data_IF_997921079799
#
_entry.id   IF_997921079799
#
_cell.length_a   1.000
_cell.length_b   1.000
_cell.length_c   1.000
_cell.angle_alpha   90.00
_cell.angle_beta   90.00
_cell.angle_gamma   90.00
#
_symmetry.space_group_name_H-M   'P 1'
#
loop_
_entity.id
_entity.type
_entity.pdbx_description
1 polymer ?
#
# COMPACT_ATOMS: atom_id res chain seq x y z
N UNK A 1 -16.89 11.82 -18.33
CA UNK A 1 -17.40 10.51 -17.62
C UNK A 1 -17.96 9.65 -16.60
N UNK A 2 -19.57 10.02 -16.73
CA UNK A 2 -20.34 9.29 -16.24
C UNK A 2 -21.56 9.08 -16.64
N UNK A 3 -21.39 8.06 -17.76
CA UNK A 3 -22.89 7.42 -18.19
C UNK A 3 -23.61 6.84 -17.01
N UNK A 4 -24.36 6.85 -15.96
CA UNK A 4 -25.30 6.15 -15.31
C UNK A 4 -26.55 7.35 -15.50
N UNK A 5 -27.93 6.35 -15.74
CA UNK A 5 -28.97 6.94 -15.51
C UNK A 5 -29.33 7.98 -13.99
N UNK A 6 -28.88 8.60 -13.50
CA UNK A 6 -29.51 8.95 -11.80
C UNK A 6 -31.27 9.16 -11.96
N UNK A 7 -31.15 7.67 -11.54
CA UNK A 7 -33.02 7.11 -10.96
C UNK A 7 -32.57 8.25 -9.39
N UNK A 8 -33.66 8.97 -9.95
CA UNK A 8 -33.81 10.25 -8.39
C UNK A 8 -34.96 9.21 -7.64
N UNK A 9 -34.46 8.27 -6.86
CA UNK A 9 -34.93 7.53 -5.82
C UNK A 9 -35.42 8.67 -4.72
N UNK A 10 -36.54 8.76 -4.13
CA UNK A 10 -37.27 10.10 -3.28
C UNK A 10 -36.43 9.23 -2.11
N UNK A 11 -35.78 10.49 -1.40
CA UNK A 11 -34.74 10.65 -0.16
C UNK A 11 -35.39 9.57 1.12
N UNK A 12 -34.89 8.31 1.09
CA UNK A 12 -35.95 7.70 2.01
C UNK A 12 -36.24 8.38 3.40
N UNK A 13 -37.49 8.49 3.74
CA UNK A 13 -37.91 8.93 4.91
C UNK A 13 -36.61 8.89 6.12
N UNK A 14 -36.33 7.89 6.19
CA UNK A 14 -35.42 7.93 6.82
C UNK A 14 -33.84 8.79 6.63
N UNK A 15 -33.75 8.83 5.71
CA UNK A 15 -32.52 9.89 5.49
C UNK A 15 -32.82 11.46 5.97
N UNK A 16 -33.61 11.80 6.01
CA UNK A 16 -34.29 13.13 6.45
C UNK A 16 -33.99 13.25 7.75
N UNK A 17 -34.45 12.37 8.55
CA UNK A 17 -34.54 12.14 9.88
C UNK A 17 -33.39 11.72 10.73
N UNK A 18 -32.19 10.97 9.69
CA UNK A 18 -30.93 10.76 10.25
C UNK A 18 -30.32 11.83 9.91
N UNK A 19 -30.32 12.81 8.55
CA UNK A 19 -29.18 14.22 8.82
C UNK A 19 -30.29 15.17 9.55
N UNK A 20 -31.28 15.17 9.85
CA UNK A 20 -31.87 16.07 10.96
C UNK A 20 -30.83 15.81 12.28
N UNK A 21 -31.08 14.36 13.13
CA UNK A 21 -30.26 14.18 14.32
C UNK A 21 -29.15 14.27 14.27
N UNK A 22 -28.32 14.47 13.06
CA UNK A 22 -27.02 14.38 13.23
C UNK A 22 -26.53 16.21 13.58
N UNK A 23 -27.47 16.99 12.73
CA UNK A 23 -27.39 18.46 13.22
C UNK A 23 -28.33 18.88 14.39
N UNK A 24 -28.76 17.95 15.07
CA UNK A 24 -29.39 18.54 16.54
C UNK A 24 -28.39 18.14 17.11
N UNK A 25 -27.79 16.82 17.01
CA UNK A 25 -26.23 16.50 17.55
C UNK A 25 -25.52 17.38 17.49
N UNK A 26 -24.87 18.31 16.83
CA UNK A 26 -24.31 18.56 16.54
C UNK A 26 -23.78 20.20 16.95
N UNK A 27 -25.09 20.69 16.94
CA UNK A 27 -25.96 21.79 17.65
C UNK A 27 -26.00 21.77 19.57
N UNK A 28 -26.82 20.38 19.29
CA UNK A 28 -26.52 20.34 20.66
C UNK A 28 -25.15 20.70 21.76
N UNK A 29 -24.30 19.40 20.77
CA UNK A 29 -22.39 19.58 21.46
C UNK A 29 -21.96 20.52 21.26
N UNK A 30 -22.31 21.84 20.07
CA UNK A 30 -21.56 22.71 20.37
C UNK A 30 -22.23 23.85 21.27
N UNK A 31 -24.08 23.88 21.56
CA UNK A 31 -24.25 24.74 22.39
C UNK A 31 -23.76 24.54 23.99
N UNK A 32 -23.55 23.46 24.03
CA UNK A 32 -22.91 22.91 25.62
C UNK A 32 -21.39 23.30 25.87
N UNK A 33 -20.81 23.77 24.71
CA UNK A 33 -19.31 24.13 25.04
C UNK A 33 -19.55 25.65 24.73
N UNK A 34 -20.40 26.55 24.20
CA UNK A 34 -20.58 27.72 24.34
C UNK A 34 -20.26 28.98 25.81
N UNK A 35 -20.65 28.26 26.69
CA UNK A 35 -20.66 28.73 28.18
C UNK A 35 -18.95 29.05 28.31
N UNK A 36 -18.23 28.06 27.70
CA UNK A 36 -16.43 27.87 27.93
C UNK A 36 -15.72 28.90 27.36
N UNK A 37 -16.03 29.77 26.73
CA UNK A 37 -15.39 30.45 26.01
C UNK A 37 -15.29 31.35 24.55
N UNK A 38 -16.17 31.52 24.18
CA UNK A 38 -16.44 31.82 22.82
C UNK A 38 -16.94 30.93 21.62
N UNK A 39 -16.61 31.21 20.90
CA UNK A 39 -17.68 30.86 19.15
C UNK A 39 -16.17 29.92 18.35
N UNK A 40 -15.31 29.97 19.11
CA UNK A 40 -14.08 29.08 18.48
C UNK A 40 -14.44 27.55 19.18
N UNK A 41 -14.59 27.32 20.48
CA UNK A 41 -14.61 26.04 20.78
C UNK A 41 -15.65 25.29 20.94
N UNK A 42 -17.27 26.14 20.23
CA UNK A 42 -18.34 25.89 20.30
C UNK A 42 -17.70 25.14 18.52
N UNK A 43 -17.07 25.64 17.54
CA UNK A 43 -16.78 25.59 16.37
C UNK A 43 -16.23 24.13 16.04
N UNK A 44 -15.20 24.19 17.08
CA UNK A 44 -14.34 23.01 17.10
C UNK A 44 -14.70 21.89 17.85
N UNK A 45 -15.97 21.65 18.80
CA UNK A 45 -16.20 21.04 18.81
C UNK A 45 -17.51 20.15 17.92
N UNK A 46 -18.32 21.00 17.26
CA UNK A 46 -19.32 21.02 16.36
C UNK A 46 -18.81 20.30 15.47
N UNK A 47 -17.35 20.42 14.69
CA UNK A 47 -16.86 20.14 13.68
C UNK A 47 -16.19 18.93 14.09
N UNK A 48 -15.76 18.96 15.25
CA UNK A 48 -15.12 17.66 15.74
C UNK A 48 -16.58 16.07 15.85
N UNK A 49 -17.62 16.88 16.38
CA UNK A 49 -18.83 15.97 15.41
C UNK A 49 -19.03 15.50 14.32
N UNK A 50 -19.34 16.59 13.38
CA UNK A 50 -19.27 16.82 12.04
C UNK A 50 -18.17 15.80 11.36
N UNK A 51 -17.20 15.85 11.42
CA UNK A 51 -16.30 14.74 10.87
C UNK A 51 -16.77 13.09 11.08
N UNK A 52 -17.45 12.82 12.00
CA UNK A 52 -17.62 11.79 12.34
C UNK A 52 -18.53 11.38 11.18
N UNK A 53 -19.82 11.90 10.72
CA UNK A 53 -20.65 12.22 10.06
C UNK A 53 -20.43 12.50 9.00
N UNK A 54 -19.52 12.77 8.24
CA UNK A 54 -19.78 13.74 6.72
C UNK A 54 -19.24 12.59 5.44
N UNK A 55 -19.24 11.51 6.15
CA UNK A 55 -19.60 10.57 5.03
C UNK A 55 -21.04 10.13 5.42
N UNK A 56 -21.61 10.37 5.97
CA UNK A 56 -23.29 9.41 6.60
C UNK A 56 -24.23 9.59 5.15
N UNK A 57 -24.09 10.78 4.17
CA UNK A 57 -25.47 10.86 2.99
C UNK A 57 -24.63 10.02 2.03
N UNK A 58 -23.28 10.14 1.54
CA UNK A 58 -22.67 9.26 0.56
C UNK A 58 -22.80 7.35 0.89
N UNK A 59 -22.77 7.40 2.30
CA UNK A 59 -22.66 5.95 2.38
C UNK A 59 -23.88 5.32 2.60
N UNK A 60 -25.13 6.54 2.88
CA UNK A 60 -26.20 5.64 2.85
C UNK A 60 -27.29 5.55 1.21
N UNK A 61 -26.33 6.14 0.30
CA UNK A 61 -26.61 5.87 -0.78
C UNK A 61 -26.12 4.79 -1.61
N UNK A 62 -24.97 4.30 -0.77
CA UNK A 62 -24.46 3.08 -1.04
C UNK A 62 -24.81 1.93 -0.75
N UNK A 63 -25.12 1.98 0.38
CA UNK A 63 -25.64 0.60 1.02
C UNK A 63 -26.74 0.93 2.15
N UNK A 64 -28.08 1.47 1.32
CA UNK A 64 -29.35 1.85 1.86
C UNK A 64 -30.34 0.67 2.81
N UNK A 65 -28.88 -0.76 3.09
CA UNK A 65 -29.68 -1.83 4.09
C UNK A 65 -29.13 -1.92 4.99
N UNK A 66 -28.25 -0.69 5.35
CA UNK A 66 -27.45 -0.77 6.89
C UNK A 66 -28.44 -0.43 7.30
N UNK A 67 -28.24 -0.96 9.09
CA UNK A 67 -29.13 -0.24 9.91
C UNK A 67 -28.12 1.36 10.18
N UNK A 68 -29.04 1.54 11.30
CA UNK A 68 -28.28 3.17 11.46
C UNK A 68 -26.82 2.98 12.06
N UNK A 69 -27.02 1.91 13.06
CA UNK A 69 -25.57 1.59 13.75
C UNK A 69 -24.49 1.17 13.32
N UNK A 70 -24.68 0.24 11.89
CA UNK A 70 -23.97 -0.12 11.15
C UNK A 70 -23.49 1.14 10.05
N UNK A 71 -24.16 2.17 9.88
CA UNK A 71 -24.03 3.30 8.92
C UNK A 71 -22.74 4.50 10.11
N UNK A 72 -22.85 4.07 11.43
CA UNK A 72 -22.85 5.35 11.92
C UNK A 72 -20.94 4.33 12.72
N UNK A 73 -20.76 3.07 12.66
CA UNK A 73 -20.05 2.66 12.84
C UNK A 73 -18.72 2.60 11.22
N UNK A 74 -19.67 2.43 10.41
CA UNK A 74 -18.88 2.30 9.05
C UNK A 74 -18.16 4.04 8.81
N UNK A 75 -19.07 5.43 9.19
CA UNK A 75 -18.54 6.68 8.73
C UNK A 75 -17.02 6.52 9.84
N UNK A 76 -17.37 6.25 11.16
CA UNK A 76 -16.25 6.03 12.21
C UNK A 76 -14.88 5.52 11.36
N UNK A 77 -15.09 3.99 10.87
CA UNK A 77 -14.34 3.47 9.95
C UNK A 77 -13.76 4.50 9.09
N UNK A 78 -14.47 4.79 7.93
CA UNK A 78 -14.18 5.78 6.95
C UNK A 78 -13.23 7.07 7.70
N UNK A 79 -13.36 7.23 9.02
CA UNK A 79 -13.10 8.71 9.55
C UNK A 79 -11.78 8.42 10.19
N UNK A 80 -11.68 7.02 10.52
CA UNK A 80 -10.08 6.64 10.85
C UNK A 80 -9.34 6.48 10.30
N UNK A 81 -9.70 5.73 8.82
CA UNK A 81 -9.45 6.07 7.36
C UNK A 81 -8.65 7.25 6.94
N UNK A 82 -9.13 8.16 7.24
CA UNK A 82 -8.26 9.53 7.01
C UNK A 82 -7.11 9.98 7.88
N UNK A 83 -7.01 8.95 8.87
CA UNK A 83 -5.97 9.60 10.21
C UNK A 83 -6.79 9.98 11.51
N UNK A 84 -8.14 10.04 11.62
CA UNK A 84 -9.13 10.16 12.77
C UNK A 84 -9.15 11.76 12.71
N UNK A 85 -9.81 12.12 13.54
CA UNK A 85 -11.42 13.42 13.94
C UNK A 85 -10.07 14.23 13.58
N UNK A 86 -8.69 14.57 14.07
CA UNK A 86 -8.20 15.91 13.66
C UNK A 86 -8.39 16.55 11.88
N UNK A 87 -7.57 14.90 11.65
CA UNK A 87 -7.32 14.80 9.88
C UNK A 87 -8.72 15.26 9.32
N UNK A 88 -9.41 14.42 9.40
CA UNK A 88 -10.93 14.69 9.09
C UNK A 88 -10.89 16.20 9.33
N UNK A 89 -10.85 16.84 10.32
CA UNK A 89 -11.34 18.16 10.38
C UNK A 89 -10.40 18.93 9.23
N UNK A 90 -9.11 18.75 9.20
CA UNK A 90 -8.19 19.47 8.45
C UNK A 90 -8.64 19.57 7.06
N UNK A 91 -9.36 19.13 6.72
CA UNK A 91 -10.12 18.64 5.04
C UNK A 91 -11.64 19.64 5.65
N UNK A 92 -12.62 18.72 6.30
CA UNK A 92 -13.55 19.55 6.34
C UNK A 92 -14.03 21.22 6.69
N UNK A 93 -12.87 21.70 7.18
CA UNK A 93 -13.32 23.09 7.85
C UNK A 93 -12.67 23.57 6.53
N UNK A 94 -12.05 23.63 5.73
CA UNK A 94 -11.74 24.51 4.53
C UNK A 94 -13.14 24.01 3.36
N UNK A 95 -13.61 23.44 3.64
CA UNK A 95 -14.78 22.36 2.82
C UNK A 95 -15.84 23.21 3.12
N UNK A 96 -16.18 23.61 4.55
CA UNK A 96 -17.55 24.18 5.05
C UNK A 96 -17.21 25.56 4.55
N UNK A 97 -15.90 26.09 5.45
CA UNK A 97 -15.48 27.53 4.75
C UNK A 97 -15.87 28.04 3.16
N UNK A 98 -15.99 27.22 2.01
CA UNK A 98 -15.94 27.45 0.71
C UNK A 98 -17.29 27.07 0.69
N UNK A 99 -18.13 26.46 1.52
CA UNK A 99 -19.65 26.34 0.84
C UNK A 99 -20.29 26.99 1.77
N UNK A 100 -19.87 28.20 2.97
CA UNK A 100 -20.74 28.82 3.40
C UNK A 100 -20.13 30.69 2.79
N UNK A 101 -19.27 30.83 3.16
CA UNK A 101 -18.82 31.80 2.35
C UNK A 101 -18.25 32.30 0.73
N UNK A 102 -18.19 30.98 0.02
CA UNK A 102 -17.39 31.46 -1.37
C UNK A 102 -18.53 31.52 -2.35
N UNK A 103 -19.83 31.66 -2.28
CA UNK A 103 -20.93 32.35 -2.87
C UNK A 103 -21.18 33.51 -2.82
N UNK A 104 -20.68 34.34 -2.09
CA UNK A 104 -20.36 35.52 -1.63
C UNK A 104 -20.06 36.53 -2.60
N UNK A 105 -18.77 36.27 -3.07
CA UNK A 105 -18.16 37.45 -3.82
C UNK A 105 -18.95 36.74 -5.69
N UNK A 106 -19.75 35.86 -5.99
CA UNK A 106 -20.17 35.15 -7.06
C UNK A 106 -21.89 35.45 -7.21
N UNK A 107 -21.88 35.74 -5.70
CA UNK A 107 -23.41 36.04 -6.31
C UNK A 107 -24.21 34.49 -5.83
N UNK A 108 -23.46 33.42 -5.94
CA UNK A 108 -24.36 32.15 -5.81
C UNK A 108 -24.04 31.02 -4.60
N UNK A 109 -24.33 31.36 -3.70
CA UNK A 109 -24.62 30.18 -2.77
C UNK A 109 -24.89 29.09 -3.10
N UNK A 110 -25.84 28.24 -3.89
CA UNK A 110 -26.21 27.48 -4.50
C UNK A 110 -24.89 26.60 -4.79
N UNK A 111 -24.61 27.17 -5.60
CA UNK A 111 -23.14 26.40 -6.38
C UNK A 111 -22.12 26.36 -5.99
N UNK A 112 -21.50 27.22 -4.28
CA UNK A 112 -20.68 27.24 -3.59
C UNK A 112 -20.90 25.84 -2.48
N UNK A 113 -22.43 25.65 -2.20
CA UNK A 113 -23.02 24.52 -1.42
C UNK A 113 -22.69 23.13 -2.25
N UNK A 114 -22.79 22.82 -3.41
CA UNK A 114 -22.74 22.01 -4.90
C UNK A 114 -21.61 21.52 -4.68
N UNK A 115 -20.37 22.11 -4.58
CA UNK A 115 -19.28 21.99 -4.98
C UNK A 115 -18.75 21.32 -3.71
N UNK A 116 -19.02 21.86 -2.69
CA UNK A 116 -18.65 21.37 -1.20
C UNK A 116 -19.44 19.91 -1.18
N UNK A 117 -20.75 19.69 -1.55
CA UNK A 117 -21.31 18.28 -1.57
C UNK A 117 -20.45 17.39 -2.14
N UNK A 118 -19.92 17.63 -3.64
CA UNK A 118 -19.76 17.08 -4.46
C UNK A 118 -18.02 16.58 -4.10
N UNK A 119 -17.45 17.88 -3.43
CA UNK A 119 -16.40 17.34 -2.92
C UNK A 119 -15.94 16.41 -1.53
N UNK A 120 -17.12 16.32 -1.13
CA UNK A 120 -17.69 15.60 -0.02
C UNK A 120 -17.44 13.73 -0.47
N UNK A 121 -18.50 14.06 -1.73
CA UNK A 121 -18.36 13.08 -2.44
C UNK A 121 -17.14 11.94 -3.10
N UNK A 122 -16.45 12.96 -4.08
CA UNK A 122 -15.26 12.49 -4.50
C UNK A 122 -14.14 12.11 -3.28
N UNK A 123 -14.09 12.72 -2.28
CA UNK A 123 -13.51 12.10 -0.78
C UNK A 123 -13.68 10.38 -0.30
N UNK A 124 -15.21 10.51 -0.39
CA UNK A 124 -15.79 9.55 0.17
C UNK A 124 -15.28 8.09 -0.82
N UNK A 125 -15.58 8.68 -2.67
CA UNK A 125 -15.23 7.51 -3.33
C UNK A 125 -13.48 6.91 -3.01
N UNK A 126 -12.53 8.12 -3.05
CA UNK A 126 -11.42 8.24 -3.17
C UNK A 126 -10.72 7.53 -1.46
N UNK A 127 -11.69 7.44 -0.89
CA UNK A 127 -11.51 6.58 0.53
C UNK A 127 -11.63 4.78 0.20
N UNK A 128 -13.07 4.98 -0.48
CA UNK A 128 -13.61 3.49 -0.69
C UNK A 128 -12.37 2.71 -1.80
N UNK A 129 -12.02 3.37 -2.57
CA UNK A 129 -11.12 3.17 -3.92
C UNK A 129 -9.53 3.06 -2.89
N UNK A 130 -9.54 3.40 -1.72
CA UNK A 130 -8.07 2.75 -1.40
C UNK A 130 -7.95 1.36 -0.40
N UNK A 131 -7.32 0.37 -0.75
CA UNK A 131 -7.49 -0.72 0.30
C UNK A 131 -7.51 -0.44 2.01
N UNK A 132 -8.48 -1.31 2.87
CA UNK A 132 -8.84 -0.84 4.03
C UNK A 132 -7.37 -0.80 4.60
N UNK A 133 -6.92 0.05 5.55
CA UNK A 133 -5.64 -0.02 6.35
C UNK A 133 -5.58 -0.94 6.96
N UNK A 134 -4.52 -2.07 6.12
CA UNK A 134 -4.21 -3.55 7.00
C UNK A 134 -3.81 -2.96 8.33
N UNK A 135 -4.48 -3.21 9.85
CA UNK A 135 -4.71 -3.26 10.83
C UNK A 135 -3.57 -4.22 11.00
N UNK A 136 -2.03 -3.45 10.77
CA UNK A 136 -0.99 -4.00 11.52
C UNK A 136 -0.59 -2.53 12.19
N UNK A 137 -0.38 -1.97 13.36
CA UNK A 137 0.23 -1.67 13.94
C UNK A 137 1.79 -1.68 13.74
N UNK A 138 2.30 -1.26 12.66
CA UNK A 138 4.07 -1.11 12.85
C UNK A 138 4.20 0.33 13.45
N UNK A 139 5.04 0.06 14.37
CA UNK A 139 5.85 1.53 14.71
C UNK A 139 6.00 2.77 13.55
N UNK A 140 5.83 3.69 13.46
CA UNK A 140 5.71 4.31 12.52
C UNK A 140 7.24 4.66 12.11
N UNK A 141 8.30 4.33 13.30
CA UNK A 141 9.44 4.36 12.78
C UNK A 141 10.65 2.70 12.91
N UNK A 142 11.00 2.19 12.35
CA UNK A 142 11.85 1.01 12.75
C UNK A 142 13.65 1.37 12.45
N UNK A 143 14.03 1.81 13.13
CA UNK A 143 15.53 1.73 13.76
C UNK A 143 16.24 0.27 14.14
N UNK A 144 17.13 -0.28 12.87
CA UNK A 144 17.93 -1.22 13.50
C UNK A 144 17.51 -3.01 12.76
N UNK A 145 16.21 -2.02 12.20
CA UNK A 145 15.42 -3.21 11.90
C UNK A 145 15.05 -4.67 12.81
N UNK A 146 14.46 -4.44 13.94
CA UNK A 146 14.38 -5.29 15.10
C UNK A 146 12.74 -5.58 14.84
N UNK A 147 11.00 -4.37 13.61
CA UNK A 147 10.19 -4.84 13.38
C UNK A 147 10.15 -6.42 12.72
N UNK A 148 9.29 -7.23 12.88
CA UNK A 148 8.88 -8.28 11.95
C UNK A 148 8.82 -8.25 10.44
N UNK A 149 9.12 -8.54 9.57
CA UNK A 149 9.05 -8.63 8.18
C UNK A 149 7.78 -8.37 7.82
N UNK A 150 7.54 -8.00 6.98
CA UNK A 150 5.72 -7.88 6.55
C UNK A 150 5.54 -8.67 5.38
N UNK A 151 4.71 -9.68 5.40
CA UNK A 151 4.39 -10.36 4.01
C UNK A 151 2.82 -9.98 3.53
N UNK A 152 3.38 -9.27 2.31
CA UNK A 152 1.96 -8.55 1.35
C UNK A 152 1.88 -9.63 0.55
N UNK A 153 0.32 -9.63 1.27
CA UNK A 153 -0.50 -10.77 0.39
C UNK A 153 -0.29 -10.49 -1.49
N UNK A 154 -0.53 -11.29 -2.48
CA UNK A 154 -0.66 -10.48 -4.01
C UNK A 154 -1.22 -11.68 -4.57
N UNK A 155 -2.37 -11.61 -5.68
CA UNK A 155 -3.42 -12.40 -6.36
C UNK A 155 -3.06 -12.32 -7.59
N UNK A 156 -2.33 -12.90 -8.14
CA UNK A 156 -2.46 -13.08 -9.72
C UNK A 156 -3.51 -13.81 -10.59
N UNK A 157 -4.41 -13.70 -11.61
CA UNK A 157 -5.30 -15.08 -12.05
C UNK A 157 -4.22 -15.56 -13.30
N UNK A 158 -3.43 -16.55 -12.86
CA UNK A 158 -2.59 -17.01 -14.37
C UNK A 158 -3.50 -18.68 -14.20
N UNK A 159 -4.13 -18.77 -13.78
CA UNK A 159 -4.50 -20.44 -13.80
C UNK A 159 -4.04 -21.51 -13.05
N UNK A 160 -2.51 -21.56 -12.49
CA UNK A 160 -1.56 -22.26 -12.05
C UNK A 160 -1.68 -22.76 -10.74
N UNK A 161 -2.61 -22.15 -10.36
CA UNK A 161 -2.60 -22.98 -8.30
C UNK A 161 -1.41 -22.48 -7.82
N UNK A 162 -0.10 -22.03 -8.21
CA UNK A 162 0.69 -21.86 -7.34
C UNK A 162 1.20 -20.41 -6.26
N UNK A 163 1.93 -20.62 -5.61
CA UNK A 163 2.65 -19.48 -4.36
C UNK A 163 3.46 -19.69 -4.76
N UNK A 164 4.11 -17.93 -5.14
CA UNK A 164 5.29 -17.92 -5.18
C UNK A 164 6.19 -17.07 -4.10
N UNK A 165 6.98 -16.81 -3.37
CA UNK A 165 7.59 -16.04 -2.48
C UNK A 165 8.63 -14.78 -3.17
N UNK A 166 8.56 -13.98 -3.57
CA UNK A 166 9.59 -13.20 -4.31
C UNK A 166 10.23 -12.41 -2.96
N UNK A 167 11.40 -12.08 -2.78
CA UNK A 167 12.27 -11.31 -1.38
C UNK A 167 13.55 -10.67 -2.49
N UNK A 168 13.47 -9.24 -2.26
CA UNK A 168 14.79 -8.83 -2.64
C UNK A 168 15.55 -7.78 -1.49
N UNK A 169 16.71 -7.22 -1.90
CA UNK A 169 17.13 -6.36 -1.04
C UNK A 169 17.41 -6.57 0.03
N UNK A 170 18.01 -7.64 0.26
CA UNK A 170 19.07 -8.57 1.79
C UNK A 170 19.65 -7.71 2.32
N UNK A 171 20.24 -7.23 1.48
CA UNK A 171 21.75 -6.82 2.28
C UNK A 171 22.33 -7.19 3.16
N UNK A 172 22.52 -8.77 3.02
CA UNK A 172 23.50 -9.86 4.50
C UNK A 172 24.64 -8.97 4.64
N UNK A 173 24.94 -9.42 5.60
CA UNK A 173 26.32 -8.94 6.11
C UNK A 173 26.27 -10.06 7.02
N UNK A 174 27.52 -10.89 8.48
CA UNK A 174 28.06 -11.19 9.69
C UNK A 174 27.29 -10.64 10.59
N UNK A 175 25.86 -9.98 10.64
CA UNK A 175 25.39 -9.42 11.92
C UNK A 175 24.17 -9.87 12.36
N UNK A 176 23.73 -9.41 13.64
CA UNK A 176 22.70 -10.40 14.33
C UNK A 176 21.32 -9.45 13.02
N UNK A 177 21.40 -7.88 12.43
CA UNK A 177 20.08 -8.11 11.74
C UNK A 177 19.81 -8.99 10.25
N UNK A 178 20.81 -9.21 10.21
CA UNK A 178 20.69 -10.15 8.72
C UNK A 178 20.33 -11.58 8.95
N UNK A 179 20.88 -11.77 10.41
CA UNK A 179 20.23 -13.46 10.70
C UNK A 179 18.53 -13.30 10.95
N UNK A 180 18.22 -12.26 11.34
CA UNK A 180 16.52 -11.70 11.39
C UNK A 180 16.12 -11.65 9.86
N UNK A 181 16.92 -11.59 9.39
CA UNK A 181 16.16 -11.08 7.70
C UNK A 181 16.12 -12.89 7.11
N UNK A 182 17.31 -13.61 7.39
CA UNK A 182 17.39 -14.64 7.03
C UNK A 182 16.50 -15.36 7.61
N UNK A 183 15.10 -15.65 8.73
CA UNK A 183 14.49 -16.08 9.56
C UNK A 183 13.59 -15.95 9.27
N UNK A 184 12.90 -14.63 8.81
CA UNK A 184 11.89 -13.87 8.31
C UNK A 184 11.45 -14.29 6.86
N UNK A 185 12.59 -14.42 6.06
CA UNK A 185 12.28 -15.17 4.53
C UNK A 185 11.82 -16.73 5.02
N UNK A 186 12.64 -17.34 5.46
CA UNK A 186 12.36 -18.71 5.74
C UNK A 186 11.28 -19.22 6.44
N UNK A 187 10.90 -18.10 7.64
CA UNK A 187 8.99 -18.59 8.12
C UNK A 187 8.31 -17.94 6.34
N UNK A 188 8.70 -16.97 6.09
CA UNK A 188 7.34 -16.95 5.01
C UNK A 188 7.65 -17.55 3.65
N UNK A 189 8.52 -18.34 3.54
CA UNK A 189 9.00 -19.63 2.50
C UNK A 189 8.29 -20.70 3.13
N UNK A 190 7.12 -20.63 3.98
CA UNK A 190 6.83 -22.01 4.36
C UNK A 190 5.36 -22.13 3.45
N UNK A 191 5.55 -22.91 3.06
CA UNK A 191 4.30 -23.54 2.29
C UNK A 191 4.12 -22.71 0.68
N UNK A 192 5.13 -22.24 -0.06
CA UNK A 192 5.13 -21.55 -1.07
C UNK A 192 5.91 -22.96 -2.08
N UNK A 193 5.79 -22.43 -3.18
CA UNK A 193 6.10 -23.52 -4.74
C UNK A 193 7.21 -23.20 -4.83
N UNK A 194 8.05 -21.83 -4.78
CA UNK A 194 9.14 -21.14 -5.26
C UNK A 194 9.69 -19.73 -4.67
N UNK A 195 10.87 -19.58 -4.33
CA UNK A 195 11.11 -18.36 -3.64
C UNK A 195 12.21 -17.73 -4.83
N UNK A 196 11.84 -16.38 -4.85
CA UNK A 196 12.46 -15.75 -5.89
C UNK A 196 13.11 -14.27 -5.66
N UNK A 197 14.77 -14.59 -5.42
CA UNK A 197 15.70 -13.87 -5.14
C UNK A 197 15.55 -12.60 -6.02
N UNK A 198 14.98 -11.30 -5.84
CA UNK A 198 15.04 -10.16 -6.96
C UNK A 198 16.27 -9.25 -6.70
N UNK A 199 17.51 -10.14 -6.59
CA UNK A 199 18.74 -9.26 -6.03
C UNK A 199 18.67 -8.15 -5.12
N UNK A 200 20.17 -7.28 -4.83
CA UNK A 200 20.58 -7.01 -3.75
C UNK A 200 20.97 -7.82 -2.34
N UNK A 201 21.77 -9.28 -2.44
CA UNK A 201 21.09 -10.52 -1.77
C UNK A 201 22.64 -10.08 -0.70
N UNK A 202 23.71 -9.41 -1.00
CA UNK A 202 25.10 -9.19 -0.18
C UNK A 202 25.44 -7.47 -0.23
N UNK A 203 25.88 -7.39 0.85
CA UNK A 203 26.17 -5.81 1.34
C UNK A 203 27.97 -6.18 1.65
N UNK A 204 28.34 -7.33 1.20
CA UNK A 204 29.68 -7.71 1.81
C UNK A 204 29.79 -9.23 1.83
N UNK A 205 31.41 -10.09 1.48
CA UNK A 205 31.37 -11.26 1.70
C UNK A 205 31.11 -11.86 2.48
N UNK A 206 31.45 -11.41 3.87
CA UNK A 206 31.13 -11.62 5.29
C UNK A 206 29.37 -12.30 5.36
N UNK A 207 28.25 -12.03 4.37
CA UNK A 207 26.85 -12.48 4.13
C UNK A 207 27.11 -13.70 3.81
N UNK A 208 27.91 -13.96 2.49
CA UNK A 208 27.45 -15.50 2.29
C UNK A 208 27.25 -16.50 2.81
N UNK A 209 27.45 -17.04 3.95
CA UNK A 209 27.09 -18.53 4.57
C UNK A 209 25.68 -17.87 4.74
N UNK A 210 24.94 -17.06 5.23
CA UNK A 210 23.83 -16.63 5.91
C UNK A 210 23.26 -16.75 4.20
N UNK A 211 23.54 -15.88 3.33
CA UNK A 211 22.58 -16.14 1.99
C UNK A 211 22.61 -17.88 1.89
N UNK A 212 23.54 -18.53 1.92
CA UNK A 212 24.18 -20.03 1.43
C UNK A 212 22.96 -20.48 2.33
N UNK A 213 22.76 -20.51 3.55
CA UNK A 213 21.52 -21.57 4.43
C UNK A 213 20.45 -21.06 4.61
N UNK A 214 20.11 -19.29 4.08
CA UNK A 214 19.03 -18.70 3.46
C UNK A 214 18.13 -19.93 2.20
N UNK A 215 18.99 -20.61 1.14
CA UNK A 215 18.91 -20.78 0.30
C UNK A 215 18.81 -22.56 0.50
N UNK A 216 19.75 -22.88 1.22
CA UNK A 216 19.40 -24.08 1.90
C UNK A 216 17.75 -24.34 2.77
N UNK A 217 17.33 -23.84 3.34
CA UNK A 217 16.19 -23.92 4.07
C UNK A 217 14.91 -23.35 3.56
N UNK A 218 14.61 -23.07 2.27
CA UNK A 218 13.66 -22.49 1.68
C UNK A 218 13.51 -23.31 0.88
N UNK A 219 12.15 -23.83 0.07
CA UNK A 219 12.33 -24.85 -1.03
C UNK A 219 12.91 -23.97 -2.37
N UNK A 220 12.49 -24.46 -3.60
CA UNK A 220 13.00 -23.96 -5.18
C UNK A 220 13.51 -22.17 -4.68
N UNK A 221 14.74 -22.34 -5.02
CA UNK A 221 15.19 -21.02 -4.98
C UNK A 221 15.52 -20.63 -6.21
N UNK A 222 15.07 -19.44 -7.12
CA UNK A 222 15.56 -18.80 -8.32
C UNK A 222 16.06 -16.95 -8.16
N UNK A 223 17.62 -17.18 -8.64
CA UNK A 223 17.99 -15.65 -7.75
C UNK A 223 18.63 -14.82 -9.26
N UNK A 224 18.78 -13.53 -9.22
CA UNK A 224 19.35 -12.37 -9.64
C UNK A 224 20.30 -11.85 -8.97
N UNK A 225 20.62 -11.11 -10.05
CA UNK A 225 21.47 -9.81 -9.51
C UNK A 225 21.33 -8.60 -8.81
N UNK A 226 21.17 -7.81 -8.43
CA UNK A 226 21.67 -6.39 -8.02
C UNK A 226 22.59 -5.59 -8.19
N UNK A 227 22.63 -4.00 -8.15
CA UNK A 227 23.35 -3.58 -7.96
C UNK A 227 24.89 -3.55 -7.03
N UNK A 228 24.36 -4.00 -5.25
CA UNK A 228 25.60 -4.32 -4.25
C UNK A 228 25.66 -5.38 -5.11
N UNK A 229 25.04 -6.76 -5.31
CA UNK A 229 25.93 -7.77 -5.41
C UNK A 229 27.42 -7.88 -7.09
N UNK A 230 26.72 -6.57 -7.32
CA UNK A 230 28.25 -6.41 -8.49
C UNK A 230 29.03 -5.47 -7.83
N UNK A 231 29.15 -4.84 -6.66
CA UNK A 231 29.72 -4.31 -5.92
C UNK A 231 30.65 -5.52 -5.37
N UNK A 232 30.36 -6.39 -4.46
CA UNK A 232 30.64 -7.49 -3.84
C UNK A 232 31.23 -8.56 -4.79
N UNK A 233 30.89 -9.04 -6.01
CA UNK A 233 30.87 -9.52 -7.38
C UNK A 233 29.84 -10.55 -7.40
N UNK A 234 29.37 -10.30 -8.50
CA UNK A 234 28.45 -11.31 -8.98
C UNK A 234 28.83 -12.87 -8.96
N UNK A 235 29.84 -13.45 -9.46
CA UNK A 235 30.40 -14.79 -9.02
C UNK A 235 30.66 -15.17 -7.83
N UNK A 236 30.43 -14.24 -7.11
CA UNK A 236 30.61 -14.88 -5.55
C UNK A 236 29.38 -14.80 -4.81
N UNK A 237 28.27 -13.73 -5.12
CA UNK A 237 27.16 -14.44 -4.84
C UNK A 237 26.34 -15.30 -5.63
N UNK A 238 26.51 -15.75 -6.61
CA UNK A 238 26.17 -16.91 -7.61
C UNK A 238 26.75 -17.74 -6.90
N UNK A 239 27.71 -17.76 -6.55
CA UNK A 239 28.67 -19.33 -5.86
C UNK A 239 27.73 -19.60 -4.62
N UNK A 240 27.92 -18.47 -3.95
CA UNK A 240 26.86 -18.58 -2.44
C UNK A 240 25.82 -19.37 -2.74
N UNK A 241 24.41 -18.80 -3.87
CA UNK A 241 23.17 -19.15 -4.09
C UNK A 241 23.67 -20.40 -4.36
N UNK A 242 24.32 -21.15 -5.68
CA UNK A 242 24.42 -22.65 -5.85
C UNK A 242 24.61 -23.35 -4.37
N UNK A 243 26.00 -22.81 -3.46
CA UNK A 243 26.37 -23.67 -2.94
C UNK A 243 25.06 -23.80 -1.85
N UNK A 244 23.87 -23.38 -1.87
CA UNK A 244 22.38 -23.43 -1.30
C UNK A 244 21.60 -24.37 -2.00
N UNK A 245 21.99 -24.92 -3.25
CA UNK A 245 21.25 -25.49 -3.88
C UNK A 245 20.27 -24.78 -4.43
N UNK A 246 20.31 -23.45 -5.18
CA UNK A 246 19.55 -22.37 -5.71
C UNK A 246 20.16 -22.65 -6.92
N UNK A 247 18.72 -22.04 -7.45
CA UNK A 247 19.39 -21.59 -9.70
C UNK A 247 19.76 -20.29 -9.42
N UNK A 248 20.96 -19.93 -10.46
CA UNK A 248 21.68 -18.51 -10.71
C UNK A 248 20.60 -18.33 -12.56
N UNK A 249 20.20 -17.13 -12.19
CA UNK A 249 19.17 -17.05 -13.05
C UNK A 249 19.68 -16.65 -14.64
N UNK A 250 20.72 -16.72 -15.83
CA UNK A 250 21.03 -16.44 -16.81
C UNK A 250 19.86 -16.39 -17.88
N UNK A 251 18.78 -16.73 -18.00
CA UNK A 251 17.60 -16.69 -18.70
C UNK A 251 16.04 -17.06 -18.63
N UNK A 252 15.80 -18.12 -18.51
CA UNK A 252 14.59 -18.66 -18.34
C UNK A 252 14.69 -19.63 -17.35
N UNK A 253 13.70 -20.17 -16.68
CA UNK A 253 13.71 -21.50 -15.73
C UNK A 253 12.18 -21.15 -15.46
N UNK A 254 11.57 -22.85 -15.46
CA UNK A 254 10.18 -23.47 -15.66
C UNK A 254 9.44 -23.61 -14.38
N UNK A 255 8.47 -23.31 -13.60
CA UNK A 255 8.10 -23.38 -11.87
C UNK A 255 6.94 -23.79 -12.39
N UNK A 256 6.63 -25.31 -12.03
CA UNK A 256 4.99 -25.36 -12.02
C UNK A 256 4.06 -25.23 -12.91
N UNK A 257 4.63 -24.99 -14.25
CA UNK A 257 4.54 -24.02 -15.81
C UNK A 257 4.41 -22.31 -15.65
N UNK A 258 4.88 -22.04 -14.67
CA UNK A 258 5.27 -20.60 -14.92
C UNK A 258 6.42 -20.38 -15.45
N UNK A 259 6.45 -20.00 -16.49
CA UNK A 259 8.38 -19.61 -17.27
C UNK A 259 8.67 -18.25 -16.75
N UNK A 260 9.54 -18.69 -15.68
CA UNK A 260 10.29 -16.99 -14.78
C UNK A 260 11.24 -16.89 -15.47
N UNK A 261 11.77 -15.49 -16.10
CA UNK A 261 12.63 -14.98 -16.96
C UNK A 261 13.36 -13.41 -16.34
N UNK A 262 14.55 -12.83 -16.68
CA UNK A 262 14.89 -11.50 -16.46
C UNK A 262 14.90 -10.60 -17.85
N UNK A 263 14.12 -11.03 -18.85
CA UNK A 263 14.32 -9.95 -19.66
C UNK A 263 13.92 -10.97 -21.02
N UNK A 264 14.26 -10.27 -22.44
CA UNK A 264 13.26 -10.21 -23.36
C UNK A 264 11.73 -10.74 -23.49
N UNK A 265 11.51 -11.89 -25.04
CA UNK A 265 10.21 -12.34 -24.99
C UNK A 265 10.35 -13.70 -24.52
N UNK A 266 9.36 -13.87 -23.38
CA UNK A 266 8.71 -14.97 -22.54
C UNK A 266 8.88 -16.52 -23.55
N UNK A 267 9.56 -17.27 -23.66
CA UNK A 267 9.65 -18.74 -24.33
C UNK A 267 8.32 -19.00 -24.52
N UNK A 268 7.41 -19.12 -23.65
CA UNK A 268 5.97 -20.09 -23.41
C UNK A 268 5.33 -19.51 -22.70
N UNK A 269 3.94 -19.05 -21.64
CA UNK A 269 3.15 -18.57 -21.24
C UNK A 269 2.22 -19.69 -20.20
N UNK A 270 1.86 -19.67 -19.39
CA UNK A 270 2.02 -17.65 -18.15
C UNK A 270 3.70 -17.83 -17.94
N UNK A 271 3.75 -16.23 -18.26
CA UNK A 271 5.27 -15.80 -17.68
C UNK A 271 5.39 -14.87 -17.10
N UNK A 272 6.57 -14.78 -16.27
CA UNK A 272 6.98 -13.77 -14.86
C UNK A 272 8.32 -13.52 -15.14
N UNK A 273 8.45 -11.78 -15.42
CA UNK A 273 9.36 -11.23 -15.32
C UNK A 273 9.98 -11.01 -14.20
N UNK A 274 10.95 -11.28 -13.76
CA UNK A 274 11.91 -10.88 -12.65
C UNK A 274 13.37 -9.74 -12.92
N UNK A 275 12.86 -8.61 -12.30
CA UNK A 275 13.91 -7.85 -12.52
C UNK A 275 14.55 -6.75 -11.32
N UNK A 276 15.94 -6.62 -11.02
CA UNK A 276 16.52 -5.88 -9.81
C UNK A 276 15.24 -4.51 -9.62
N UNK A 277 15.77 -3.92 -10.65
CA UNK A 277 15.29 -2.69 -10.71
C UNK A 277 14.10 -2.49 -11.85
N UNK A 278 12.82 -1.73 -10.78
CA UNK A 278 11.78 -1.48 -11.73
C UNK A 278 11.66 -1.12 -12.82
N UNK A 279 12.41 0.22 -13.49
CA UNK A 279 12.45 0.53 -14.45
C UNK A 279 13.01 -0.40 -15.69
N UNK A 280 13.81 -1.43 -15.33
CA UNK A 280 14.16 -2.58 -16.09
C UNK A 280 12.85 -3.49 -16.63
N UNK A 281 12.01 -3.66 -15.83
CA UNK A 281 10.65 -4.20 -16.66
C UNK A 281 9.68 -3.56 -17.81
N UNK A 282 9.59 -4.65 -18.75
CA UNK A 282 9.13 -4.60 -20.13
C UNK A 282 7.82 -5.22 -20.22
N UNK A 283 6.71 -4.73 -20.88
CA UNK A 283 5.50 -5.44 -21.48
C UNK A 283 6.04 -6.69 -22.20
N UNK A 284 4.90 -7.31 -22.73
CA UNK A 284 5.06 -8.83 -23.36
C UNK A 284 4.90 -9.90 -22.14
N UNK A 285 4.79 -9.38 -20.96
CA UNK A 285 5.09 -10.86 -19.57
C UNK A 285 3.76 -10.40 -19.17
N UNK A 286 3.39 -11.84 -18.52
CA UNK A 286 2.12 -11.58 -17.75
C UNK A 286 1.76 -11.32 -16.38
N UNK A 287 3.54 -10.98 -15.73
CA UNK A 287 3.71 -10.36 -14.50
C UNK A 287 5.08 -10.03 -14.53
N UNK A 288 5.59 -8.84 -13.84
CA UNK A 288 6.81 -8.32 -13.29
C UNK A 288 7.02 -8.05 -11.97
N UNK A 289 7.89 -8.44 -11.64
CA UNK A 289 8.00 -8.45 -10.07
C UNK A 289 9.81 -8.13 -9.77
N UNK A 290 9.58 -6.60 -9.14
CA UNK A 290 10.98 -6.04 -8.98
C UNK A 290 10.88 -5.38 -7.62
N UNK A 291 12.38 -5.32 -6.96
CA UNK A 291 13.27 -4.52 -5.67
C UNK A 291 13.66 -3.24 -5.71
N UNK A 292 14.80 -3.26 -5.09
CA UNK A 292 15.71 -1.76 -5.56
C UNK A 292 15.29 -1.11 -5.10
N UNK A 293 13.75 -0.33 -4.72
CA UNK A 293 13.71 1.19 -4.34
C UNK A 293 13.62 1.47 -2.94
N UNK A 294 13.61 0.17 -2.16
CA UNK A 294 13.15 -0.07 -0.84
C UNK A 294 12.02 1.03 -0.43
N UNK A 295 11.17 1.14 -1.35
CA UNK A 295 9.52 2.16 -0.84
C UNK A 295 10.04 3.35 -0.76
N UNK A 296 12.08 3.83 -0.62
CA UNK A 296 11.51 4.98 -0.19
C UNK A 296 12.56 5.37 1.26
N UNK A 297 12.19 4.05 1.63
CA UNK A 297 12.57 4.19 3.28
C UNK A 297 11.93 4.83 4.10
N UNK A 298 11.55 6.07 3.67
CA UNK A 298 10.45 6.65 4.48
C UNK A 298 8.99 7.08 3.51
N UNK A 299 7.91 7.29 4.27
CA UNK A 299 6.34 7.05 3.60
C UNK A 299 6.13 8.27 3.99
N UNK A 300 5.98 9.17 3.56
CA UNK A 300 5.09 10.49 4.42
C UNK A 300 3.13 10.28 4.02
N UNK A 301 3.28 9.74 2.37
CA UNK A 301 2.22 9.78 1.98
C UNK A 301 2.15 8.59 0.81
N UNK A 302 1.28 8.00 1.03
CA UNK A 302 1.17 7.05 0.26
C UNK A 302 -0.05 6.49 -0.76
N UNK A 303 0.13 6.75 -1.75
CA UNK A 303 -1.05 6.64 -3.24
C UNK A 303 -0.99 5.53 -3.95
N UNK A 304 -0.65 6.17 -5.62
CA UNK A 304 -0.32 4.87 -6.11
C UNK A 304 1.13 4.96 -6.52
N UNK A 305 1.83 5.89 -5.50
CA UNK A 305 3.12 6.51 -5.24
C UNK A 305 3.36 6.29 -3.84
N UNK A 306 4.67 6.23 -3.68
CA UNK A 306 5.43 6.51 -2.01
C UNK A 306 6.70 7.51 -1.94
N UNK A 307 5.97 8.61 -1.36
CA UNK A 307 6.00 9.99 -1.36
C UNK A 307 7.17 10.29 0.10
N UNK A 308 8.50 11.01 -0.16
CA UNK A 308 9.07 11.50 -1.25
C UNK A 308 9.88 10.11 -2.07
N UNK A 309 10.13 8.77 -1.98
CA UNK A 309 11.17 8.14 -2.55
C UNK A 309 10.34 8.32 -4.35
N UNK A 310 8.95 9.09 -4.43
CA UNK A 310 8.72 9.24 -5.62
C UNK A 310 9.30 10.13 -6.98
N UNK A 311 9.67 10.95 -5.87
CA UNK A 311 10.79 12.08 -6.33
C UNK A 311 11.89 11.54 -6.80
N UNK A 312 12.46 10.56 -6.59
CA UNK A 312 13.80 9.96 -6.66
C UNK A 312 13.52 8.65 -7.97
N UNK A 313 12.69 8.30 -8.05
CA UNK A 313 11.66 7.50 -8.67
C UNK A 313 10.71 6.95 -8.75
N UNK A 314 9.62 6.98 -9.75
CA UNK A 314 8.48 7.33 -10.17
C UNK A 314 7.93 5.93 -9.94
N UNK A 315 8.75 4.86 -10.43
CA UNK A 315 8.25 3.47 -10.02
C UNK A 315 8.05 2.90 -8.49
N UNK A 316 8.66 4.06 -7.77
CA UNK A 316 8.30 3.91 -5.78
C UNK A 316 6.77 3.88 -5.30
N UNK A 317 6.36 2.70 -5.26
CA UNK A 317 4.92 2.35 -5.25
C UNK A 317 4.73 1.03 -4.93
N UNK A 318 3.70 0.60 -4.87
CA UNK A 318 3.30 -1.33 -4.81
C UNK A 318 3.20 -1.65 -6.04
N UNK A 319 1.97 -0.66 -6.88
CA UNK A 319 1.96 -1.90 -8.21
C UNK A 319 1.45 -0.85 -9.54
N UNK A 320 2.42 -0.89 -10.35
CA UNK A 320 2.50 -0.55 -11.69
C UNK A 320 1.74 -0.98 -13.07
N UNK A 321 1.84 -0.48 -13.94
CA UNK A 321 1.43 -1.74 -15.31
C UNK A 321 2.70 -0.80 -16.36
N UNK A 322 3.34 -1.80 -16.97
CA UNK A 322 4.37 -1.40 -18.10
C UNK A 322 3.85 -2.00 -19.03
N UNK A 323 3.42 -0.98 -20.27
CA UNK A 323 2.88 -1.57 -21.40
C UNK A 323 1.83 -3.15 -22.00
N UNK A 324 1.33 -2.86 -20.74
CA UNK A 324 0.41 -3.90 -20.95
C UNK A 324 0.16 -4.98 -19.74
N UNK A 325 1.63 -5.36 -18.99
CA UNK A 325 2.26 -5.98 -18.48
C UNK A 325 1.63 -5.78 -16.71
N UNK A 326 1.44 -6.31 -15.79
CA UNK A 326 1.40 -5.75 -14.28
C UNK A 326 2.86 -5.38 -13.99
N UNK A 327 3.27 -5.12 -12.62
CA UNK A 327 4.00 -4.69 -12.24
C UNK A 327 4.30 -4.81 -10.51
N UNK A 328 4.66 -6.00 -10.13
CA UNK A 328 4.79 -5.74 -8.75
C UNK A 328 6.26 -5.02 -8.26
N UNK A 329 6.18 -4.09 -7.28
CA UNK A 329 7.08 -3.56 -6.72
C UNK A 329 7.35 -3.87 -5.26
N UNK A 330 8.28 -4.24 -4.59
CA UNK A 330 8.57 -4.52 -3.17
C UNK A 330 10.01 -3.45 -2.72
N UNK A 331 9.29 -3.63 -1.37
CA UNK A 331 10.16 -1.97 -0.53
C UNK A 331 11.03 -3.20 0.12
N UNK A 332 11.71 -4.37 -0.36
CA UNK A 332 12.99 -4.96 0.12
C UNK A 332 12.19 -5.29 1.34
N UNK A 333 13.01 -6.84 1.69
CA UNK A 333 13.11 -7.01 2.85
C UNK A 333 14.59 -6.38 3.93
N UNK A 334 15.37 -5.50 3.52
CA UNK A 334 16.40 -5.26 4.30
C UNK A 334 16.47 -3.70 3.91
N UNK A 335 17.69 -3.10 3.99
CA UNK A 335 18.26 -1.73 3.75
C UNK A 335 19.62 -2.10 4.05
N UNK A 336 20.63 -0.95 3.27
CA UNK A 336 22.06 -0.73 3.71
C UNK A 336 21.76 0.37 4.65
N UNK A 337 20.53 1.11 4.94
CA UNK A 337 20.15 2.12 6.04
C UNK A 337 19.62 1.92 7.02
N UNK A 338 19.79 1.53 8.50
CA UNK A 338 18.50 0.61 9.35
C UNK A 338 17.54 1.79 9.87
N UNK A 339 17.25 2.59 8.86
CA UNK A 339 15.90 3.53 9.84
C UNK A 339 14.94 3.47 8.73
N UNK A 340 13.67 3.42 8.61
CA UNK A 340 11.99 3.20 7.97
C UNK A 340 11.56 3.61 8.69
N UNK A 341 10.77 4.80 8.21
CA UNK A 341 9.55 5.28 8.34
C UNK A 341 8.00 4.48 7.56
N UNK A 342 7.25 4.31 8.54
CA UNK A 342 6.03 3.95 7.69
C UNK A 342 6.12 3.17 6.32
N UNK A 343 7.56 2.57 6.69
CA UNK A 343 7.84 1.96 4.92
C UNK A 343 8.49 0.08 5.90
N UNK A 344 7.62 -0.40 6.38
CA UNK A 344 7.70 -1.71 6.38
C UNK A 344 8.56 -2.53 5.54
N UNK A 345 9.82 -3.70 6.00
CA UNK A 345 10.31 -3.96 5.37
C UNK A 345 9.29 -5.37 5.02
N UNK A 346 9.48 -5.81 3.66
CA UNK A 346 8.63 -6.86 3.21
C UNK A 346 9.15 -7.78 2.35
N UNK A 347 8.22 -8.95 2.12
CA UNK A 347 8.58 -10.01 1.24
C UNK A 347 7.12 -10.24 0.55
N UNK A 348 7.12 -10.50 -0.85
CA UNK A 348 5.94 -10.70 -1.54
C UNK A 348 4.88 -12.37 -1.71
N UNK A 349 4.54 -12.46 -1.26
CA UNK A 349 4.01 -13.95 -1.68
C UNK A 349 2.68 -13.60 -2.67
N UNK A 350 2.75 -14.06 -3.71
CA UNK A 350 1.90 -14.06 -4.63
C UNK A 350 1.50 -15.16 -5.08
N UNK A 351 0.13 -15.57 -4.84
CA UNK A 351 -0.44 -16.37 -5.48
C UNK A 351 -1.29 -16.40 -7.07
N UNK A 352 -1.14 -17.26 -8.00
CA UNK A 352 -1.01 -17.58 -9.12
C UNK A 352 -2.07 -18.11 -9.60
#
# INVERSE_FOLDING_TARGET
LVRGEIVCARPAPELARLLAAKYALALAGGLCAAPFGGFLPFALVFYAIEAQMVFLAPALLDHPGLTRRELLAHCRDLTGRTGGTVATMRTVIPIAVRMLLGGLPSGDPVRAWSLGAIAVVLWYEDLLARPPATTASHAHLDVGGHAPLHVREEAVDLGLGLTLLHASDLHLRANGRSARVVEGVVHAARGVDAVLLGGDLLDGPSGEPLLTDLVRRCPRVLAIPGNHDRWVGVGRVRRAVERGSGTWLTGEALVGGLVVGTGGTPSARPALLLVHVPRQAVGGWDLAVAGHLHGGQVVLVERTRMWPGALLDGRTGRRFVVDGTPLLVSRGASDTLPVRWRCPREVLRIAL
#
